data_IF_769598415049
#
_entry.id   IF_769598415049
#
_cell.length_a   1.000
_cell.length_b   1.000
_cell.length_c   1.000
_cell.angle_alpha   90.00
_cell.angle_beta   90.00
_cell.angle_gamma   90.00
#
_symmetry.space_group_name_H-M   'P 1'
#
loop_
_entity.id
_entity.type
_entity.pdbx_description
1 polymer ?
#
# COMPACT_ATOMS: atom_id res chain seq x y z
N UNK A 1 25.38 -1.03 7.09
CA UNK A 1 24.70 -1.45 5.88
C UNK A 1 24.85 -3.55 6.13
N UNK A 2 23.79 -3.87 5.68
CA UNK A 2 23.29 -5.16 5.23
C UNK A 2 24.68 -5.33 4.85
N UNK A 3 24.99 -7.21 5.02
CA UNK A 3 26.45 -7.82 4.33
C UNK A 3 25.97 -8.29 2.93
N UNK A 4 24.89 -9.09 3.33
CA UNK A 4 23.68 -10.08 2.79
C UNK A 4 22.28 -9.89 2.48
N UNK A 5 21.27 -9.40 1.79
CA UNK A 5 19.87 -9.59 1.85
C UNK A 5 19.12 -10.51 0.41
N UNK A 6 18.09 -11.66 1.46
CA UNK A 6 17.40 -12.43 0.06
C UNK A 6 16.43 -11.18 -0.35
N UNK A 7 15.79 -10.94 -1.62
CA UNK A 7 14.83 -10.80 -2.42
C UNK A 7 13.69 -11.34 -2.45
N UNK A 8 12.58 -11.27 -1.63
CA UNK A 8 11.43 -12.49 -1.85
C UNK A 8 10.26 -11.96 -3.16
N UNK A 9 10.63 -11.55 -3.89
CA UNK A 9 10.36 -11.15 -5.36
C UNK A 9 10.90 -12.13 -6.74
N UNK A 10 10.10 -11.09 -7.81
CA UNK A 10 10.43 -11.64 -9.42
C UNK A 10 10.58 -10.17 -9.60
N UNK A 11 11.45 -10.67 -11.46
CA UNK A 11 10.85 -9.50 -12.26
C UNK A 11 11.40 -8.12 -11.84
N UNK A 12 11.02 -7.50 -12.52
CA UNK A 12 11.14 -5.94 -12.79
C UNK A 12 12.07 -5.20 -10.96
N UNK A 13 11.14 -6.21 -10.03
CA UNK A 13 11.33 -5.08 -8.50
C UNK A 13 12.51 -6.03 -8.28
N UNK A 14 12.51 -7.12 -8.37
CA UNK A 14 13.70 -7.55 -7.88
C UNK A 14 15.62 -7.25 -8.36
N UNK A 15 15.20 -7.03 -9.67
CA UNK A 15 16.11 -6.27 -10.28
C UNK A 15 16.12 -4.87 -10.14
N UNK A 16 15.31 -3.94 -9.37
CA UNK A 16 15.19 -2.85 -9.04
C UNK A 16 16.06 -3.01 -7.56
N UNK A 17 15.89 -3.48 -6.48
CA UNK A 17 16.69 -3.77 -5.42
C UNK A 17 18.05 -4.09 -5.55
N UNK A 18 18.29 -5.37 -6.34
CA UNK A 18 19.49 -5.91 -6.48
C UNK A 18 20.39 -4.73 -7.09
N UNK A 19 19.89 -3.63 -7.74
CA UNK A 19 21.15 -2.61 -8.86
C UNK A 19 21.05 -1.48 -7.07
N UNK A 20 20.37 -1.33 -6.73
CA UNK A 20 20.62 -0.87 -5.42
C UNK A 20 21.59 -1.59 -3.89
N UNK A 21 21.04 -2.56 -4.07
CA UNK A 21 21.86 -3.27 -2.82
C UNK A 21 23.33 -3.39 -3.66
N UNK A 22 23.64 -3.38 -4.77
CA UNK A 22 25.28 -3.55 -5.42
C UNK A 22 25.90 -1.99 -5.49
N UNK A 23 25.03 -1.00 -5.55
CA UNK A 23 25.43 0.42 -5.37
C UNK A 23 26.31 1.11 -3.77
N UNK A 24 25.60 -0.01 -3.23
CA UNK A 24 25.68 0.03 -1.18
C UNK A 24 26.88 -0.75 -0.97
N UNK A 25 27.11 -1.67 -2.07
CA UNK A 25 28.12 -3.11 -1.43
C UNK A 25 27.39 -4.21 -0.82
N UNK A 26 26.26 -4.77 -1.04
CA UNK A 26 25.11 -5.22 -0.44
C UNK A 26 25.39 -6.51 -1.21
N UNK A 27 25.61 -8.33 -0.59
CA UNK A 27 25.37 -8.97 -1.47
C UNK A 27 23.96 -9.54 -1.66
N UNK A 28 23.58 -10.05 -3.23
CA UNK A 28 21.75 -10.54 -3.13
C UNK A 28 21.95 -11.68 -3.49
N UNK A 29 20.54 -12.33 -2.76
CA UNK A 29 19.98 -13.74 -3.20
C UNK A 29 18.77 -13.59 -3.80
N UNK A 30 18.90 -13.78 -5.29
CA UNK A 30 17.59 -14.09 -5.82
C UNK A 30 16.66 -15.52 -5.56
N UNK A 31 15.44 -14.94 -5.01
CA UNK A 31 15.07 -16.46 -5.06
C UNK A 31 13.88 -16.55 -6.98
N UNK A 32 13.97 -18.41 -7.17
CA UNK A 32 13.04 -18.52 -8.17
C UNK A 32 12.29 -19.51 -8.49
N UNK A 33 11.29 -19.68 -9.17
CA UNK A 33 10.30 -20.56 -9.27
C UNK A 33 11.13 -21.62 -10.57
N UNK A 34 10.97 -22.73 -11.00
CA UNK A 34 11.19 -23.60 -11.99
C UNK A 34 10.61 -22.57 -13.39
N UNK A 35 9.88 -21.88 -13.30
CA UNK A 35 9.29 -20.85 -14.40
C UNK A 35 9.91 -20.05 -14.87
N UNK A 36 10.89 -18.97 -13.58
CA UNK A 36 11.83 -18.21 -13.83
C UNK A 36 13.56 -18.95 -13.79
N UNK A 37 13.53 -20.02 -13.86
CA UNK A 37 15.21 -19.90 -13.68
C UNK A 37 15.97 -19.49 -14.86
N UNK A 38 15.78 -19.09 -15.47
CA UNK A 38 16.12 -18.06 -16.79
C UNK A 38 16.07 -16.52 -16.84
N UNK A 39 15.34 -16.44 -15.63
CA UNK A 39 14.92 -14.81 -15.66
C UNK A 39 16.09 -13.94 -15.59
N UNK A 40 15.57 -12.54 -15.69
CA UNK A 40 16.74 -11.60 -15.55
C UNK A 40 16.94 -11.62 -13.94
N UNK A 41 16.18 -11.42 -12.98
CA UNK A 41 16.72 -11.18 -11.85
C UNK A 41 17.40 -12.39 -10.71
N UNK A 42 17.47 -13.23 -11.54
CA UNK A 42 18.29 -14.22 -11.35
C UNK A 42 19.58 -14.74 -11.78
N UNK A 43 19.50 -13.91 -12.72
CA UNK A 43 21.27 -14.47 -13.72
C UNK A 43 21.84 -12.43 -12.75
N UNK A 44 21.10 -11.51 -12.37
CA UNK A 44 21.81 -10.53 -12.04
C UNK A 44 21.95 -10.37 -10.43
N UNK A 45 21.42 -11.67 -9.37
CA UNK A 45 21.56 -11.38 -8.12
C UNK A 45 23.13 -12.09 -8.20
N UNK A 46 23.83 -12.11 -6.99
CA UNK A 46 25.23 -12.25 -6.60
C UNK A 46 24.88 -14.49 -6.41
N UNK A 47 23.81 -14.74 -5.92
CA UNK A 47 23.83 -16.03 -5.27
C UNK A 47 21.77 -16.00 -6.19
N UNK A 48 21.24 -17.31 -6.21
CA UNK A 48 20.07 -18.02 -6.37
C UNK A 48 19.60 -19.13 -5.76
N UNK A 49 18.65 -18.90 -5.62
CA UNK A 49 18.12 -20.50 -4.85
C UNK A 49 16.82 -20.69 -5.34
N UNK A 50 16.38 -21.59 -5.91
CA UNK A 50 15.08 -22.51 -5.99
C UNK A 50 13.89 -23.14 -4.74
N UNK A 51 12.96 -21.71 -4.95
CA UNK A 51 11.75 -21.93 -4.10
C UNK A 51 10.77 -22.95 -4.36
N UNK A 52 10.22 -23.44 -5.36
CA UNK A 52 9.67 -24.53 -5.29
C UNK A 52 8.69 -24.60 -7.37
N UNK A 53 8.29 -25.18 -7.28
CA UNK A 53 7.52 -25.09 -9.14
C UNK A 53 7.06 -23.69 -9.54
N UNK A 54 6.93 -23.65 -10.51
CA UNK A 54 6.20 -22.66 -11.31
C UNK A 54 4.69 -21.45 -10.80
N UNK A 55 3.94 -22.67 -9.92
CA UNK A 55 3.21 -22.16 -9.05
C UNK A 55 3.52 -20.92 -7.85
N UNK A 56 2.71 -19.97 -8.25
CA UNK A 56 3.22 -18.98 -6.75
C UNK A 56 3.04 -19.66 -5.25
N UNK A 57 1.76 -20.57 -5.32
CA UNK A 57 1.36 -20.49 -3.97
C UNK A 57 3.02 -21.69 -3.09
N UNK A 58 3.01 -22.52 -4.37
CA UNK A 58 4.08 -23.31 -3.57
C UNK A 58 5.56 -22.70 -3.72
N UNK A 59 5.72 -21.54 -4.52
CA UNK A 59 7.02 -20.99 -4.71
C UNK A 59 6.88 -19.66 -3.34
N UNK A 60 6.65 -18.71 -4.76
CA UNK A 60 6.94 -17.31 -4.40
C UNK A 60 6.05 -16.55 -2.90
N UNK A 61 5.17 -17.72 -2.71
CA UNK A 61 4.31 -17.54 -1.55
C UNK A 61 4.22 -18.40 -0.34
N UNK A 62 5.48 -19.30 -0.69
CA UNK A 62 5.91 -20.34 0.40
C UNK A 62 6.68 -19.98 1.20
N UNK A 63 6.33 -19.07 2.32
CA UNK A 63 6.90 -18.57 3.61
C UNK A 63 8.34 -19.42 3.98
N UNK A 64 7.78 -20.72 4.45
CA UNK A 64 8.90 -21.88 4.70
C UNK A 64 10.03 -21.85 4.41
N UNK A 65 10.12 -22.02 2.11
CA UNK A 65 11.02 -22.44 1.67
C UNK A 65 11.62 -20.90 1.39
N UNK A 66 10.92 -20.03 1.67
CA UNK A 66 11.82 -18.46 1.06
C UNK A 66 12.85 -18.38 2.44
N UNK A 67 12.12 -18.25 4.17
CA UNK A 67 13.16 -18.29 5.33
C UNK A 67 14.05 -19.18 5.38
N UNK A 68 13.82 -20.93 4.68
CA UNK A 68 14.76 -21.77 4.72
C UNK A 68 16.08 -21.07 3.41
N UNK A 69 15.26 -20.68 2.28
CA UNK A 69 16.86 -19.86 1.27
C UNK A 69 17.38 -18.35 2.38
N UNK A 70 17.14 -17.93 2.91
CA UNK A 70 17.55 -17.23 3.26
C UNK A 70 18.71 -17.34 4.62
N UNK A 71 17.88 -18.46 5.21
CA UNK A 71 19.21 -19.25 6.48
C UNK A 71 20.58 -20.01 5.54
N UNK A 72 19.59 -20.53 4.13
CA UNK A 72 21.09 -21.15 3.57
C UNK A 72 21.97 -20.04 2.99
N UNK A 73 21.62 -19.04 2.58
CA UNK A 73 22.71 -18.16 2.60
C UNK A 73 23.63 -17.44 3.16
N UNK A 74 23.01 -17.49 4.56
CA UNK A 74 23.00 -16.39 5.28
C UNK A 74 22.74 -14.85 4.71
N UNK A 75 21.89 -14.64 4.22
CA UNK A 75 21.13 -13.39 4.23
C UNK A 75 20.54 -12.90 5.96
N UNK A 76 20.60 -11.32 5.85
CA UNK A 76 20.50 -10.71 7.00
C UNK A 76 19.29 -10.53 7.05
N UNK A 77 18.42 -9.89 6.52
CA UNK A 77 17.60 -9.45 5.78
C UNK A 77 16.56 -9.88 4.37
N UNK A 78 15.16 -9.76 4.56
CA UNK A 78 14.80 -9.84 3.53
C UNK A 78 13.96 -8.61 3.01
N UNK A 79 14.16 -8.27 1.81
CA UNK A 79 13.26 -7.28 0.91
C UNK A 79 12.39 -7.97 0.21
N UNK A 80 10.63 -7.72 0.24
CA UNK A 80 9.77 -8.19 -0.12
C UNK A 80 9.17 -7.77 -1.32
N UNK A 81 9.66 -6.79 -2.18
CA UNK A 81 9.45 -5.87 -3.16
C UNK A 81 7.81 -5.25 -2.76
N UNK A 82 6.84 -5.39 -4.05
CA UNK A 82 5.99 -5.63 -3.92
C UNK A 82 5.14 -6.82 -4.81
N UNK A 83 3.72 -6.62 -3.48
CA UNK A 83 2.76 -8.03 -4.17
C UNK A 83 3.24 -9.29 -3.36
N UNK A 84 2.96 -10.52 -3.53
CA UNK A 84 3.14 -11.91 -3.12
C UNK A 84 2.62 -11.45 -1.32
N UNK A 85 4.40 -11.70 -0.81
CA UNK A 85 4.02 -11.59 0.75
C UNK A 85 4.46 -10.37 1.23
N UNK A 86 4.57 -9.20 0.44
CA UNK A 86 4.98 -7.69 0.66
C UNK A 86 4.08 -6.77 2.15
N UNK A 87 2.73 -7.51 2.19
CA UNK A 87 2.01 -7.20 2.89
C UNK A 87 1.54 -8.06 3.84
N UNK A 88 2.15 -8.94 3.74
CA UNK A 88 1.32 -10.56 4.78
C UNK A 88 2.27 -10.42 6.16
N UNK A 89 1.45 -9.63 7.03
CA UNK A 89 1.75 -9.76 8.61
C UNK A 89 2.26 -11.18 8.91
N UNK A 90 1.65 -12.17 8.68
CA UNK A 90 2.36 -13.59 9.28
C UNK A 90 3.48 -13.95 8.70
N UNK A 91 3.81 -13.59 7.43
CA UNK A 91 4.98 -13.60 6.70
C UNK A 91 6.12 -12.46 7.85
N UNK A 92 5.74 -11.59 7.85
CA UNK A 92 6.73 -10.51 8.71
C UNK A 92 7.14 -11.54 9.94
N UNK A 93 6.18 -11.61 10.57
CA UNK A 93 6.06 -12.68 12.10
C UNK A 93 7.17 -13.87 12.04
N UNK A 94 6.88 -14.82 11.15
CA UNK A 94 8.00 -15.81 10.57
C UNK A 94 9.34 -15.53 10.30
N UNK A 95 9.42 -13.93 9.64
CA UNK A 95 10.50 -13.52 9.28
C UNK A 95 11.50 -13.10 10.66
N UNK A 96 10.96 -12.49 11.45
CA UNK A 96 11.66 -11.83 12.53
C UNK A 96 11.77 -13.03 13.71
N UNK A 97 10.51 -14.09 13.61
CA UNK A 97 10.64 -15.55 14.24
C UNK A 97 11.72 -16.82 13.77
N UNK A 98 12.75 -16.16 12.95
CA UNK A 98 13.41 -16.83 11.75
C UNK A 98 15.02 -16.30 12.42
N UNK A 99 15.13 -14.96 13.03
CA UNK A 99 16.14 -13.92 13.81
C UNK A 99 17.08 -12.95 12.53
N UNK A 100 15.68 -12.80 11.19
CA UNK A 100 15.99 -12.41 9.84
C UNK A 100 15.23 -10.58 10.14
N UNK A 101 15.75 -9.72 9.81
CA UNK A 101 15.16 -8.52 9.49
C UNK A 101 14.02 -8.06 8.53
N UNK A 102 13.19 -8.15 8.40
CA UNK A 102 11.93 -7.90 7.40
C UNK A 102 12.29 -6.47 6.64
N UNK A 103 12.46 -5.95 5.57
CA UNK A 103 12.59 -4.48 4.99
C UNK A 103 11.30 -4.31 4.81
N UNK A 104 10.40 -3.22 5.56
CA UNK A 104 9.57 -3.27 5.46
C UNK A 104 8.75 -2.84 6.52
N UNK A 105 7.62 -2.58 6.80
CA UNK A 105 6.71 -2.16 8.42
C UNK A 105 6.64 -3.26 9.16
N UNK A 106 6.16 -3.29 10.16
CA UNK A 106 5.41 -4.16 11.01
C UNK A 106 4.65 -4.67 10.74
N UNK A 107 4.36 -6.26 11.52
CA UNK A 107 3.07 -7.24 11.51
C UNK A 107 2.23 -6.11 11.74
N UNK A 108 2.01 -5.17 13.15
CA UNK A 108 1.21 -4.76 13.46
C UNK A 108 0.85 -3.51 12.78
N UNK A 109 1.58 -2.62 12.39
CA UNK A 109 1.13 -1.54 11.19
C UNK A 109 0.60 -2.09 10.00
N UNK A 110 1.13 -3.76 8.79
CA UNK A 110 0.23 -4.14 8.27
C UNK A 110 -1.26 -4.47 8.18
N UNK A 111 -0.92 -5.24 9.83
CA UNK A 111 -2.85 -5.63 10.21
C UNK A 111 -3.65 -4.41 10.53
N UNK A 112 -3.27 -2.78 10.96
CA UNK A 112 -3.75 -1.83 11.28
C UNK A 112 -4.34 -0.89 10.34
N UNK A 113 -3.96 -1.51 9.04
CA UNK A 113 -4.32 -1.19 7.53
C UNK A 113 -4.83 -2.53 6.80
N UNK A 114 -4.80 -3.08 6.92
CA UNK A 114 -5.43 -4.74 6.05
C UNK A 114 -6.63 -4.62 5.85
N UNK A 115 -7.55 -3.91 7.11
CA UNK A 115 -8.90 -3.94 7.09
C UNK A 115 -9.45 -2.61 7.16
N UNK A 116 -10.42 -1.88 5.89
CA UNK A 116 -11.02 -1.35 5.23
C UNK A 116 -11.37 0.20 6.65
N UNK A 117 -12.63 -0.90 7.32
CA UNK A 117 -12.99 0.05 8.42
C UNK A 117 -12.28 0.17 9.56
N UNK A 118 -11.43 -0.96 9.87
CA UNK A 118 -10.04 -0.14 10.95
C UNK A 118 -9.66 0.66 10.73
N UNK A 119 -9.00 0.18 9.43
CA UNK A 119 -7.64 1.61 9.19
C UNK A 119 -8.74 2.99 9.05
N UNK A 120 -10.18 2.96 8.66
CA UNK A 120 -10.75 4.36 8.53
C UNK A 120 -11.19 4.81 10.14
N UNK A 121 -11.61 4.43 11.19
CA UNK A 121 -11.36 4.18 12.35
C UNK A 121 -9.99 4.71 12.71
N UNK A 122 -9.15 4.45 12.42
CA UNK A 122 -8.20 4.69 13.35
C UNK A 122 -7.47 6.27 12.02
N UNK A 123 -7.90 6.26 10.73
CA UNK A 123 -7.55 7.63 10.36
C UNK A 123 -8.52 8.54 10.78
N UNK A 124 -9.79 8.40 11.32
CA UNK A 124 -10.30 9.35 11.87
C UNK A 124 -9.87 9.93 13.14
N UNK A 125 -9.21 9.07 14.43
CA UNK A 125 -9.10 8.90 15.27
C UNK A 125 -7.37 10.14 15.49
N UNK A 126 -7.39 9.94 14.16
CA UNK A 126 -5.27 10.44 13.78
C UNK A 126 -6.07 11.97 13.12
N UNK A 127 -7.00 12.32 12.96
CA UNK A 127 -7.79 13.67 11.94
C UNK A 127 -7.02 13.56 10.68
N UNK A 128 -7.28 12.57 10.27
CA UNK A 128 -7.22 12.13 8.35
C UNK A 128 -8.51 12.07 8.16
N UNK A 129 -8.99 12.88 6.93
CA UNK A 129 -9.95 12.81 6.22
C UNK A 129 -10.62 11.92 5.63
N UNK A 130 -11.17 10.97 6.45
CA UNK A 130 -12.06 9.83 5.47
C UNK A 130 -13.68 10.40 4.87
N UNK A 131 -13.69 9.48 3.60
CA UNK A 131 -15.06 9.34 2.80
C UNK A 131 -16.30 9.55 3.75
N UNK A 132 -16.94 10.89 3.44
CA UNK A 132 -17.82 10.46 4.96
C UNK A 132 -18.85 9.17 4.37
N UNK A 133 -19.10 8.43 5.79
CA UNK A 133 -19.79 6.62 5.09
C UNK A 133 -20.39 7.19 6.91
N UNK A 134 -20.79 5.36 6.41
CA UNK A 134 -20.91 4.52 7.64
C UNK A 134 -19.98 3.16 7.23
N UNK A 135 -19.04 2.96 8.39
CA UNK A 135 -18.33 1.77 7.98
C UNK A 135 -17.99 1.08 9.50
N UNK A 136 -19.59 0.74 10.75
CA UNK A 136 -19.20 0.22 11.89
C UNK A 136 -20.04 -0.96 11.49
N UNK A 137 -20.33 -1.53 13.28
CA UNK A 137 -21.08 -3.26 13.13
C UNK A 137 -22.11 -3.77 12.62
N UNK A 138 -23.19 -2.23 12.82
CA UNK A 138 -24.58 -2.57 12.61
C UNK A 138 -24.69 -2.99 10.76
N UNK A 139 -25.02 -3.85 10.57
CA UNK A 139 -25.69 -4.62 9.26
C UNK A 139 -26.66 -4.89 8.95
N UNK A 140 -27.62 -3.79 9.79
CA UNK A 140 -28.87 -3.83 9.73
C UNK A 140 -29.47 -3.47 8.31
N UNK A 141 -30.19 -3.87 7.50
CA UNK A 141 -30.81 -3.34 6.04
C UNK A 141 -31.56 -1.84 6.06
N UNK A 142 -32.14 -1.73 7.12
CA UNK A 142 -33.27 -0.16 6.81
C UNK A 142 -32.02 -0.02 7.57
N UNK A 143 -31.38 0.15 8.38
CA UNK A 143 -30.29 0.86 9.36
C UNK A 143 -29.07 1.78 8.47
N UNK A 144 -28.45 0.34 7.42
CA UNK A 144 -27.76 0.88 6.52
C UNK A 144 -28.65 1.98 5.31
N UNK A 145 -30.06 1.72 5.00
CA UNK A 145 -30.65 2.75 4.42
C UNK A 145 -30.52 4.24 5.12
N UNK A 146 -31.07 4.20 5.96
CA UNK A 146 -31.18 5.14 6.64
C UNK A 146 -29.71 6.45 6.85
N UNK A 147 -28.26 5.58 7.20
CA UNK A 147 -27.24 6.04 6.98
C UNK A 147 -26.88 6.57 5.41
N UNK A 148 -27.28 5.96 4.57
CA UNK A 148 -26.89 6.36 3.06
C UNK A 148 -28.44 7.82 3.05
N UNK A 149 -29.55 7.65 3.35
CA UNK A 149 -30.34 8.93 3.30
C UNK A 149 -29.41 9.93 4.00
N UNK A 150 -28.75 9.82 5.00
CA UNK A 150 -28.06 10.82 5.58
C UNK A 150 -27.17 10.96 5.86
N UNK A 151 -26.32 10.26 4.46
CA UNK A 151 -24.58 10.61 3.75
C UNK A 151 -25.13 11.30 2.30
N UNK A 152 -26.82 11.16 1.86
CA UNK A 152 -26.72 12.04 0.87
C UNK A 152 -26.87 11.26 -0.70
N UNK A 153 -27.32 10.92 -1.69
CA UNK A 153 -27.20 10.08 -3.34
C UNK A 153 -26.61 11.11 -4.18
N UNK A 154 -25.99 10.29 -4.72
CA UNK A 154 -25.43 9.23 -4.80
C UNK A 154 -24.55 8.47 -4.06
N UNK A 155 -24.77 7.74 -3.47
CA UNK A 155 -23.77 6.52 -2.35
C UNK A 155 -23.46 5.57 -3.17
N UNK A 156 -22.43 5.09 -2.34
CA UNK A 156 -21.25 3.73 -2.87
C UNK A 156 -21.62 2.64 -1.76
N UNK A 157 -22.02 1.62 -1.95
CA UNK A 157 -21.83 0.27 -0.75
C UNK A 157 -20.56 -0.48 -1.09
N UNK A 158 -19.86 -0.68 -0.39
CA UNK A 158 -18.52 -1.40 -0.36
C UNK A 158 -18.38 -2.61 0.16
N UNK A 159 -17.91 -3.63 -0.13
CA UNK A 159 -17.78 -4.98 0.81
C UNK A 159 -16.23 -4.38 1.92
N UNK A 160 -16.54 -4.91 3.24
CA UNK A 160 -15.65 -4.65 4.31
C UNK A 160 -14.22 -5.00 3.93
N UNK A 161 -14.09 -6.90 3.43
CA UNK A 161 -13.30 -7.30 3.16
C UNK A 161 -12.49 -6.96 1.99
N UNK A 162 -13.36 -6.33 1.22
CA UNK A 162 -13.23 -6.29 -0.79
C UNK A 162 -12.02 -5.60 -0.97
N UNK A 163 -11.21 -6.05 -2.01
CA UNK A 163 -10.55 -5.53 -3.26
C UNK A 163 -10.35 -5.29 -4.42
N UNK A 164 -9.88 -4.68 -5.51
CA UNK A 164 -9.93 -4.56 -6.91
C UNK A 164 -11.51 -4.37 -7.56
N UNK A 165 -12.16 -3.14 -6.68
CA UNK A 165 -12.83 -2.97 -7.17
C UNK A 165 -14.38 -4.01 -6.82
N UNK A 166 -14.08 -5.07 -6.60
CA UNK A 166 -15.27 -6.14 -6.56
C UNK A 166 -15.91 -6.21 -5.54
N UNK A 167 -17.07 -6.09 -5.39
CA UNK A 167 -18.48 -5.98 -4.20
C UNK A 167 -18.74 -4.29 -3.85
N UNK A 168 -18.70 -3.09 -4.85
CA UNK A 168 -19.32 -2.11 -5.15
C UNK A 168 -20.07 -1.61 -5.55
N UNK A 169 -21.43 -1.01 -4.98
CA UNK A 169 -22.60 -0.67 -5.78
C UNK A 169 -22.75 0.75 -5.45
N UNK A 170 -22.65 1.35 -6.78
CA UNK A 170 -23.14 2.50 -6.83
C UNK A 170 -24.52 3.09 -6.95
N UNK A 171 -25.25 3.43 -5.91
CA UNK A 171 -26.90 3.84 -5.54
C UNK A 171 -27.16 5.23 -5.83
N UNK A 172 -27.89 5.40 -6.83
CA UNK A 172 -28.57 7.16 -7.14
C UNK A 172 -29.22 7.23 -6.72
N UNK A 173 -30.27 6.82 -6.10
CA UNK A 173 -31.88 6.80 -5.40
C UNK A 173 -32.03 5.52 -4.22
N UNK A 174 -32.83 6.64 -3.45
CA UNK A 174 -33.01 5.93 -2.18
C UNK A 174 -34.10 4.25 -2.67
N UNK A 175 -34.74 4.24 -3.48
CA UNK A 175 -35.52 3.48 -3.87
C UNK A 175 -34.71 1.97 -4.39
N UNK A 176 -33.29 1.98 -4.88
CA UNK A 176 -32.47 1.49 -5.37
C UNK A 176 -31.94 0.55 -4.53
N UNK A 177 -31.94 0.97 -3.28
CA UNK A 177 -30.97 0.74 -2.26
C UNK A 177 -30.78 -0.90 -1.82
N UNK A 178 -32.08 -1.41 -1.25
CA UNK A 178 -32.31 -2.41 -0.86
C UNK A 178 -31.96 -3.39 -2.16
N UNK A 179 -31.83 -3.59 -3.17
CA UNK A 179 -31.74 -4.29 -4.06
C UNK A 179 -29.84 -4.27 -4.51
N UNK A 180 -29.79 -2.99 -4.21
CA UNK A 180 -28.02 -2.71 -4.59
C UNK A 180 -27.35 -3.28 -3.34
N UNK A 181 -28.05 -3.56 -2.16
CA UNK A 181 -26.86 -4.19 -1.03
C UNK A 181 -26.82 -5.61 -0.71
N UNK A 182 -28.64 -6.26 -1.21
CA UNK A 182 -28.17 -7.56 -1.38
C UNK A 182 -27.03 -8.01 -2.37
N UNK A 183 -26.91 -7.23 -3.55
CA UNK A 183 -26.48 -7.51 -5.14
C UNK A 183 -24.76 -7.61 -3.89
N UNK A 184 -24.56 -6.53 -3.57
CA UNK A 184 -23.21 -6.15 -2.60
C UNK A 184 -22.32 -7.57 -1.53
N UNK A 185 -23.52 -7.76 -0.83
CA UNK A 185 -23.44 -8.97 0.26
C UNK A 185 -23.07 -9.94 -0.77
N UNK A 186 -23.87 -10.51 -1.50
CA UNK A 186 -23.58 -11.62 -2.29
C UNK A 186 -22.40 -11.81 -2.71
N UNK A 187 -22.08 -10.73 -3.43
CA UNK A 187 -20.31 -10.53 -4.08
C UNK A 187 -19.20 -11.05 -2.68
N UNK A 188 -19.68 -10.29 -1.50
CA UNK A 188 -19.06 -9.82 -1.18
C UNK A 188 -18.37 -11.21 -0.20
N UNK A 189 -19.69 -11.65 -0.31
CA UNK A 189 -19.35 -13.63 0.96
C UNK A 189 -18.87 -14.40 -0.26
N UNK A 190 -19.48 -14.25 -1.86
CA UNK A 190 -18.60 -15.49 -2.38
C UNK A 190 -17.03 -15.04 -3.17
N UNK A 191 -17.08 -13.81 -2.61
CA UNK A 191 -15.38 -13.48 -3.10
C UNK A 191 -14.48 -13.08 -1.72
N UNK A 192 -15.09 -13.40 -0.90
CA UNK A 192 -14.11 -12.55 0.51
C UNK A 192 -15.08 -13.52 2.00
N UNK A 193 -15.83 -14.79 1.88
CA UNK A 193 -16.54 -14.92 2.62
C UNK A 193 -16.99 -14.34 4.05
N UNK A 194 -16.91 -12.95 3.65
CA UNK A 194 -17.55 -11.73 4.55
C UNK A 194 -18.40 -10.82 3.67
N UNK A 195 -19.88 -10.98 4.17
CA UNK A 195 -21.12 -10.28 3.52
C UNK A 195 -20.76 -8.70 3.96
N UNK A 196 -20.39 -8.70 5.52
CA UNK A 196 -20.43 -6.93 5.45
C UNK A 196 -19.96 -6.15 5.06
N UNK A 197 -20.50 -4.78 4.95
CA UNK A 197 -20.38 -3.61 3.87
C UNK A 197 -19.98 -2.63 4.64
N UNK A 198 -19.63 -1.53 4.03
CA UNK A 198 -19.55 -0.05 4.52
C UNK A 198 -20.47 0.99 3.05
N UNK A 199 -21.43 1.79 3.74
CA UNK A 199 -22.14 2.85 3.00
C UNK A 199 -21.29 4.36 2.73
N UNK A 200 -20.69 4.79 1.54
CA UNK A 200 -19.96 6.21 1.71
C UNK A 200 -20.40 6.65 0.50
N UNK A 201 -20.45 7.98 0.81
CA UNK A 201 -20.67 9.30 -0.28
C UNK A 201 -19.73 8.38 -1.98
N UNK A 202 -20.56 8.82 -2.80
CA UNK A 202 -19.92 8.62 -4.07
C UNK A 202 -19.63 10.18 -4.63
N UNK A 203 -18.45 9.75 -4.92
CA UNK A 203 -17.66 10.63 -5.51
C UNK A 203 -17.56 10.87 -7.16
N UNK A 204 -18.36 11.49 -8.01
CA UNK A 204 -18.54 11.87 -9.23
C UNK A 204 -17.66 12.52 -9.99
N UNK A 205 -16.36 12.97 -9.86
CA UNK A 205 -15.52 13.75 -10.48
C UNK A 205 -14.25 13.13 -9.61
N UNK A 206 -13.80 11.81 -9.64
CA UNK A 206 -12.68 11.64 -8.36
C UNK A 206 -11.36 11.66 -9.08
N UNK A 207 -10.38 11.80 -8.35
CA UNK A 207 -8.72 11.82 -8.78
C UNK A 207 -8.20 11.51 -7.53
N UNK A 208 -7.66 9.81 -8.16
CA UNK A 208 -6.89 8.82 -7.09
C UNK A 208 -5.20 10.20 -7.04
N UNK A 209 -5.08 10.31 -6.24
CA UNK A 209 -4.29 11.20 -5.62
C UNK A 209 -3.31 10.05 -4.46
N UNK A 210 -2.24 9.96 -4.28
CA UNK A 210 -1.60 9.19 -3.52
C UNK A 210 -0.30 10.28 -2.88
N UNK A 211 0.08 10.06 -1.80
CA UNK A 211 1.48 10.48 -1.39
C UNK A 211 2.28 9.40 -0.31
N UNK A 212 3.58 9.12 -0.97
CA UNK A 212 4.43 8.39 -0.79
C UNK A 212 5.20 9.11 0.75
N UNK A 213 5.33 8.41 1.55
CA UNK A 213 5.57 8.62 2.84
C UNK A 213 6.89 7.10 3.15
N UNK A 214 7.66 7.86 4.28
CA UNK A 214 8.59 7.05 5.01
C UNK A 214 8.37 7.11 6.45
N UNK A 215 8.32 6.01 7.13
CA UNK A 215 8.66 6.25 8.51
C UNK A 215 9.98 5.80 8.91
N UNK A 216 10.99 5.96 10.36
CA UNK A 216 11.87 5.28 10.62
C UNK A 216 11.29 4.70 12.18
N UNK A 217 12.51 3.87 12.67
CA UNK A 217 11.86 3.31 13.76
C UNK A 217 12.09 3.96 15.23
N UNK A 218 12.57 5.64 14.97
CA UNK A 218 13.08 6.53 15.55
C UNK A 218 11.67 7.50 16.04
N UNK A 219 10.45 7.16 15.30
CA UNK A 219 8.99 7.81 15.58
C UNK A 219 9.22 8.99 14.24
N UNK A 220 10.14 8.83 13.71
CA UNK A 220 9.90 10.09 12.58
C UNK A 220 9.03 9.81 11.46
N UNK A 221 8.22 10.80 10.63
CA UNK A 221 7.69 10.26 9.47
C UNK A 221 8.38 11.48 8.28
N UNK A 222 7.86 11.37 6.92
CA UNK A 222 8.12 12.51 5.82
C UNK A 222 7.58 11.93 5.01
N UNK A 223 6.87 12.77 4.07
CA UNK A 223 6.07 12.49 2.60
C UNK A 223 6.91 13.16 1.39
N UNK A 224 7.23 12.36 0.46
CA UNK A 224 7.83 12.79 -0.75
C UNK A 224 6.99 12.71 -1.68
N UNK A 225 6.22 14.00 -1.49
CA UNK A 225 4.87 14.76 -2.14
C UNK A 225 3.71 13.35 -2.94
N UNK A 226 3.26 14.26 -3.76
CA UNK A 226 2.05 12.95 -4.50
C UNK A 226 2.65 12.96 -5.68
N UNK A 227 1.56 11.52 -6.15
CA UNK A 227 1.22 10.93 -7.35
C UNK A 227 0.17 10.98 -8.07
N UNK A 228 -0.30 11.62 -9.04
CA UNK A 228 -1.84 11.15 -9.71
C UNK A 228 -1.72 9.91 -10.12
N UNK A 229 -2.85 8.96 -9.79
CA UNK A 229 -2.51 7.69 -10.23
C UNK A 229 -4.51 7.73 -11.19
N UNK A 230 -5.04 8.80 -11.41
CA UNK A 230 -6.14 8.79 -11.86
C UNK A 230 -6.44 8.00 -12.98
N UNK A 231 -5.56 7.99 -14.04
CA UNK A 231 -5.40 7.26 -15.27
C UNK A 231 -6.04 5.55 -15.51
N UNK A 232 -6.54 5.63 -15.07
CA UNK A 232 -6.95 3.60 -14.93
C UNK A 232 -7.89 2.83 -16.04
N UNK A 233 -7.76 1.43 -15.92
CA UNK A 233 -8.61 1.04 -16.70
C UNK A 233 -8.95 -0.26 -15.76
N UNK A 234 -10.21 -0.21 -15.40
CA UNK A 234 -10.96 -1.56 -14.53
C UNK A 234 -10.11 -1.25 -13.17
N UNK A 235 -10.15 -0.23 -12.82
CA UNK A 235 -9.42 0.08 -11.37
C UNK A 235 -7.90 -0.31 -10.95
N UNK A 236 -7.35 -0.41 -12.68
CA UNK A 236 -5.88 -1.15 -12.49
C UNK A 236 -5.37 0.30 -12.82
N UNK A 237 -4.30 0.96 -11.84
CA UNK A 237 -3.42 2.11 -12.34
C UNK A 237 -2.68 1.27 -13.67
N UNK A 238 -2.48 2.68 -15.06
CA UNK A 238 -1.88 2.43 -16.22
C UNK A 238 -0.83 3.22 -16.29
N UNK A 239 -1.46 4.64 -16.02
CA UNK A 239 -0.20 6.14 -16.61
C UNK A 239 -0.11 6.25 -14.85
N UNK A 240 0.90 6.88 -14.31
CA UNK A 240 1.19 7.60 -12.82
C UNK A 240 2.35 8.65 -13.16
N UNK A 241 1.97 10.40 -12.94
CA UNK A 241 2.74 10.76 -12.70
C UNK A 241 3.12 12.01 -11.59
N UNK A 242 4.18 12.66 -11.32
CA UNK A 242 4.81 12.98 -10.39
C UNK A 242 4.83 14.41 -10.31
N UNK A 243 4.76 15.35 -9.78
CA UNK A 243 3.84 15.73 -9.15
C UNK A 243 2.39 15.73 -9.46
N UNK A 244 1.33 15.66 -8.82
CA UNK A 244 0.07 15.28 -9.74
C UNK A 244 -0.20 16.86 -9.93
N UNK A 245 -1.06 17.34 -11.43
CA UNK A 245 -0.91 17.70 -12.02
C UNK A 245 -1.87 19.05 -11.44
N UNK A 246 -1.84 20.67 -11.31
CA UNK A 246 -2.92 21.36 -11.14
C UNK A 246 -3.20 21.43 -9.05
N UNK A 247 -2.05 20.61 -8.72
CA UNK A 247 -2.00 20.51 -7.65
C UNK A 247 -1.25 22.29 -6.62
N UNK A 248 -2.13 22.85 -5.84
CA UNK A 248 -1.96 24.32 -5.24
C UNK A 248 -1.01 23.82 -3.94
N UNK A 249 0.00 25.19 -3.60
CA UNK A 249 0.74 24.56 -2.06
C UNK A 249 -0.16 24.33 -1.13
N UNK A 250 -1.34 24.94 -1.09
CA UNK A 250 -2.09 24.45 -0.04
C UNK A 250 -2.66 22.96 -0.28
N UNK A 251 -3.05 22.66 -1.13
CA UNK A 251 -3.74 20.66 -1.55
C UNK A 251 -2.37 20.18 -1.14
N UNK A 252 -1.22 20.45 -0.95
CA UNK A 252 -0.11 19.86 -1.48
C UNK A 252 -0.06 19.56 0.17
N UNK A 253 0.60 20.26 0.77
CA UNK A 253 0.49 20.65 2.66
C UNK A 253 -0.78 19.81 3.06
N UNK A 254 -2.16 20.14 2.69
CA UNK A 254 -3.06 19.46 3.18
C UNK A 254 -2.73 17.73 3.14
N UNK A 255 -2.88 17.75 1.92
CA UNK A 255 -2.37 16.07 1.85
C UNK A 255 -1.24 14.79 2.41
N UNK A 256 -0.08 16.12 2.56
CA UNK A 256 1.06 15.83 2.95
C UNK A 256 0.90 15.49 4.22
N UNK A 257 0.50 16.59 5.17
CA UNK A 257 0.81 16.48 6.64
C UNK A 257 -0.49 15.52 7.25
N UNK A 258 -2.00 15.42 6.40
CA UNK A 258 -2.60 13.85 6.38
C UNK A 258 -1.94 12.60 5.92
N UNK A 259 -0.86 12.64 5.19
CA UNK A 259 -0.51 10.92 4.75
C UNK A 259 1.02 11.06 6.24
N UNK A 260 1.52 12.37 6.21
CA UNK A 260 2.21 11.80 7.77
C UNK A 260 1.59 11.57 9.03
N UNK A 261 0.20 12.20 9.17
CA UNK A 261 -0.10 12.00 10.69
C UNK A 261 -0.50 10.29 10.55
N UNK A 262 -1.10 10.10 8.98
CA UNK A 262 -1.41 8.59 8.86
C UNK A 262 -0.28 7.20 9.45
N UNK A 263 0.62 8.13 8.90
CA UNK A 263 2.22 6.65 8.73
C UNK A 263 2.93 7.26 10.51
N UNK A 264 2.38 8.10 11.38
CA UNK A 264 2.71 8.50 12.48
C UNK A 264 1.59 7.39 13.67
N UNK A 265 0.88 7.79 13.22
CA UNK A 265 -0.60 7.29 14.00
C UNK A 265 -0.85 5.17 14.03
N UNK A 266 -0.13 4.89 12.94
CA UNK A 266 0.19 3.30 13.33
C UNK A 266 2.02 2.90 13.67
N UNK A 267 2.89 3.76 14.10
CA UNK A 267 4.33 4.17 14.25
C UNK A 267 4.82 3.65 12.74
N UNK A 268 4.44 3.70 11.49
CA UNK A 268 5.28 3.60 10.66
C UNK A 268 6.67 3.60 10.45
N UNK A 269 7.18 2.34 9.71
CA UNK A 269 8.68 2.18 9.52
C UNK A 269 8.62 1.54 8.23
N UNK A 270 9.17 1.97 7.13
CA UNK A 270 10.16 2.03 5.88
C UNK A 270 9.07 2.72 4.65
N UNK A 271 9.18 2.29 3.37
CA UNK A 271 8.26 2.96 2.94
C UNK A 271 7.03 2.61 2.65
N UNK A 272 5.87 3.67 2.66
CA UNK A 272 4.33 3.55 2.56
C UNK A 272 3.73 4.45 1.64
N UNK A 273 2.82 4.38 1.06
CA UNK A 273 1.65 5.20 0.64
C UNK A 273 0.30 5.04 0.89
N UNK A 274 0.03 6.39 0.78
CA UNK A 274 -1.39 6.83 1.27
C UNK A 274 -2.11 7.13 0.63
N UNK A 275 -3.22 6.68 -0.24
CA UNK A 275 -3.92 6.54 -1.66
C UNK A 275 -5.16 7.70 -0.74
N UNK A 276 -5.37 8.34 -1.80
CA UNK A 276 -6.53 9.56 -1.16
C UNK A 276 -7.34 9.39 -2.52
N UNK A 277 -8.45 9.76 -2.36
CA UNK A 277 -9.66 9.90 -3.42
C UNK A 277 -9.91 11.55 -3.22
N UNK A 278 -9.52 12.63 -4.18
CA UNK A 278 -9.99 13.45 -4.46
C UNK A 278 -11.21 13.59 -5.04
N UNK A 279 -11.94 14.82 -4.79
CA UNK A 279 -13.50 15.11 -5.49
C UNK A 279 -13.08 16.59 -6.12
N UNK A 280 -12.76 16.26 -7.42
CA UNK A 280 -12.63 18.03 -8.30
C UNK A 280 -14.19 18.02 -8.86
N UNK A 281 -15.09 18.27 -8.53
CA UNK A 281 -16.23 18.34 -8.82
C UNK A 281 -16.28 20.22 -9.23
N UNK A 282 -15.40 20.55 -8.15
CA UNK A 282 -15.30 22.24 -7.78
C UNK A 282 -13.83 22.58 -7.95
N UNK A 283 -12.87 21.90 -8.41
CA UNK A 283 -11.45 22.19 -8.68
C UNK A 283 -10.69 21.18 -7.26
N UNK A 284 -9.62 21.38 -7.44
CA UNK A 284 -8.45 20.43 -5.89
C UNK A 284 -9.06 21.63 -5.10
N UNK A 285 -9.20 20.71 -3.90
CA UNK A 285 -9.67 21.73 -2.37
C UNK A 285 -9.40 21.05 -1.27
N UNK A 286 -8.22 21.67 -0.42
CA UNK A 286 -7.94 20.87 0.66
C UNK A 286 -9.34 20.08 1.74
N UNK A 287 -10.28 20.62 1.42
CA UNK A 287 -11.59 20.35 2.15
C UNK A 287 -12.36 19.26 1.39
N UNK A 288 -11.39 18.56 0.52
CA UNK A 288 -12.46 17.25 -0.47
C UNK A 288 -11.41 16.41 -1.39
N UNK A 289 -10.92 16.05 -0.11
CA UNK A 289 -9.59 14.94 -0.37
C UNK A 289 -10.26 13.84 1.30
N UNK A 290 -9.94 12.48 0.56
CA UNK A 290 -10.20 11.82 1.21
C UNK A 290 -9.86 10.47 1.46
N UNK A 291 -9.24 9.70 2.51
CA UNK A 291 -8.35 8.42 2.84
C UNK A 291 -9.10 7.33 2.20
N UNK A 292 -8.43 6.28 1.44
CA UNK A 292 -8.89 5.27 0.79
C UNK A 292 -8.29 4.23 1.57
N UNK A 293 -7.22 3.63 1.38
CA UNK A 293 -6.27 3.29 1.60
C UNK A 293 -4.72 3.46 2.18
N UNK A 294 -4.06 2.78 2.55
CA UNK A 294 -2.58 2.75 2.77
C UNK A 294 -1.67 1.34 2.45
N UNK A 295 -1.09 1.59 0.95
CA UNK A 295 -0.45 0.55 0.78
C UNK A 295 1.13 0.25 1.61
N UNK A 296 1.37 -0.55 2.76
CA UNK A 296 2.04 -0.97 3.14
C UNK A 296 3.71 -1.29 3.05
N UNK A 297 4.03 -0.96 1.81
CA UNK A 297 5.02 -1.15 0.79
C UNK A 297 5.60 -0.05 -0.09
N UNK A 298 6.50 -0.42 -0.58
CA UNK A 298 7.06 0.23 -1.85
C UNK A 298 5.84 0.15 -3.10
N UNK A 299 5.56 0.44 -3.92
CA UNK A 299 4.58 0.53 -4.90
C UNK A 299 5.29 0.97 -6.31
N UNK A 300 5.08 0.16 -7.59
CA UNK A 300 5.30 0.10 -8.67
C UNK A 300 5.57 1.40 -9.75
N UNK A 301 5.14 2.37 -9.08
CA UNK A 301 5.29 4.13 -9.87
C UNK A 301 6.18 4.57 -8.98
N UNK A 302 6.50 4.06 -7.81
CA UNK A 302 7.68 4.51 -6.97
C UNK A 302 8.76 5.68 -7.81
N UNK A 303 9.42 5.38 -9.55
CA UNK A 303 10.35 5.77 -9.63
C UNK A 303 10.27 7.60 -10.64
N UNK A 304 8.66 7.36 -10.55
CA UNK A 304 8.41 8.97 -11.27
C UNK A 304 8.57 10.06 -9.56
N UNK A 305 8.20 9.43 -8.36
CA UNK A 305 9.00 10.27 -7.15
C UNK A 305 10.14 10.18 -7.18
N UNK A 306 11.45 8.97 -7.40
CA UNK A 306 12.77 9.25 -7.33
C UNK A 306 12.57 10.27 -8.32
N UNK A 307 12.86 9.87 -9.90
CA UNK A 307 13.09 11.04 -11.22
C UNK A 307 12.87 12.66 -10.51
N UNK A 308 11.83 12.85 -9.66
CA UNK A 308 11.42 14.42 -9.34
C UNK A 308 12.10 15.04 -8.16
N UNK A 309 12.78 14.05 -7.12
CA UNK A 309 13.48 14.09 -5.94
C UNK A 309 14.87 13.83 -5.50
N UNK A 310 15.21 13.34 -7.14
CA UNK A 310 16.17 12.63 -7.01
C UNK A 310 16.84 11.86 -5.82
N UNK A 311 15.74 10.74 -5.47
CA UNK A 311 16.48 10.33 -4.13
C UNK A 311 16.12 8.64 -4.74
N UNK A 312 16.70 7.31 -3.72
CA UNK A 312 16.78 6.42 -4.05
C UNK A 312 15.97 5.69 -2.68
N UNK A 313 14.83 5.66 -3.36
CA UNK A 313 13.60 5.34 -2.19
C UNK A 313 13.76 3.41 -1.51
N UNK A 314 14.77 2.58 -2.17
CA UNK A 314 14.93 1.53 -2.07
C UNK A 314 16.13 1.44 -0.92
N UNK A 315 17.32 2.82 -1.36
CA UNK A 315 18.27 3.18 -0.44
C UNK A 315 17.74 3.07 1.38
N UNK A 316 16.90 4.38 0.80
CA UNK A 316 15.90 4.39 2.30
C UNK A 316 15.51 3.76 2.63
N UNK A 317 14.70 2.53 2.56
CA UNK A 317 14.34 1.16 2.77
C UNK A 317 15.46 0.33 3.98
N UNK A 318 16.65 0.29 3.08
CA UNK A 318 17.70 -0.51 3.28
C UNK A 318 18.16 -0.13 4.88
N UNK A 319 18.52 1.26 4.51
CA UNK A 319 18.75 2.47 5.73
C UNK A 319 17.97 1.98 7.03
N UNK A 320 16.53 2.59 6.77
CA UNK A 320 15.59 2.24 7.73
C UNK A 320 15.62 1.26 8.37
N UNK A 321 15.62 0.11 7.46
CA UNK A 321 15.65 -1.66 8.07
C UNK A 321 16.65 -1.58 8.82
N UNK A 322 17.66 -1.23 8.65
CA UNK A 322 18.86 -1.09 9.63
C UNK A 322 18.95 -0.48 11.06
N UNK A 323 17.51 0.42 11.26
CA UNK A 323 18.32 1.41 12.47
C UNK A 323 18.15 3.10 11.97
N UNK A 324 19.09 2.78 10.73
CA UNK A 324 19.43 4.29 10.72
C UNK A 324 18.13 5.37 10.30
N UNK A 325 18.02 6.39 10.95
CA UNK A 325 16.99 7.60 10.99
C UNK A 325 16.94 8.07 9.45
N UNK A 326 15.80 8.65 9.17
CA UNK A 326 15.31 9.00 7.44
C UNK A 326 16.48 10.14 7.27
N UNK A 327 17.35 9.61 5.94
CA UNK A 327 18.09 10.51 5.22
C UNK A 327 18.11 11.78 5.40
N UNK A 328 16.72 12.29 5.15
CA UNK A 328 16.27 14.13 4.76
C UNK A 328 14.97 14.19 6.10
N UNK A 329 15.27 15.37 6.37
CA UNK A 329 14.26 16.02 7.09
C UNK A 329 13.13 16.54 5.79
N UNK A 330 11.52 16.32 6.43
CA UNK A 330 10.40 17.27 5.56
C UNK A 330 11.06 18.44 4.65
N UNK A 331 11.72 19.15 5.36
CA UNK A 331 12.27 20.93 4.89
C UNK A 331 13.42 20.60 3.49
N UNK A 332 14.59 19.18 4.07
CA UNK A 332 15.07 19.09 2.67
C UNK A 332 14.65 18.44 1.61
N UNK A 333 13.45 18.08 1.36
CA UNK A 333 12.57 17.28 0.63
C UNK A 333 12.14 18.49 -0.79
N UNK A 334 13.08 18.46 -1.35
CA UNK A 334 12.59 19.72 -2.29
C UNK A 334 12.58 18.83 -4.50
N UNK A 335 11.56 19.42 -4.91
CA UNK A 335 11.99 18.71 -6.42
C UNK A 335 12.98 19.85 -7.40
N UNK A 336 13.44 18.97 -7.78
CA UNK A 336 14.84 19.22 -8.53
C UNK A 336 14.13 20.04 -9.68
#
# INVERSE_FOLDING_TARGET
MFSKILIANRGEIACRVIRTARKLGIATVAIYSDADAGALHVEMADEAVRVGPAISAQSYLNVEAIIKAARQTGAEAIHPGYGFLSENARFVDAVEAAGLTFIGPSARAIRAMGLKDAAKALMEKAGVPVVPGYHGDNQDGAFLKSEADRITYPVLIKARAGGGGKGMRRVDQPDDFAAALDSARREAEASFGDGAVLVEKYMAKPRHIEVQVFGDSHGNAVHLFERDCSLQRRHQKVIEEAPAPGMTPDMRAAMGEAAVKAALAIGYSGAGTVEFIADVSEGLRPDRFFFMEMNTRLQVEHPVTEAVFGVDLVEWQLRVAQGEALPLTQEQINAR
#
